data_IF_806186783935
#
_entry.id   IF_806186783935
#
_cell.length_a   1.000
_cell.length_b   1.000
_cell.length_c   1.000
_cell.angle_alpha   90.00
_cell.angle_beta   90.00
_cell.angle_gamma   90.00
#
_symmetry.space_group_name_H-M   'P 1'
#
loop_
_entity.id
_entity.type
_entity.pdbx_description
1 polymer ?
#
# COMPACT_ATOMS: atom_id res chain seq x y z
N UNK A 1 -47.16 18.93 9.23
CA UNK A 1 -46.20 19.75 7.98
C UNK A 1 -45.33 19.87 8.01
N UNK A 2 -44.16 19.62 7.56
CA UNK A 2 -42.87 18.99 7.08
C UNK A 2 -41.56 20.29 7.92
N UNK A 3 -41.02 19.22 8.89
CA UNK A 3 -40.32 19.84 9.57
C UNK A 3 -38.87 18.65 8.84
N UNK A 4 -37.92 18.56 7.72
CA UNK A 4 -37.29 18.42 6.91
C UNK A 4 -35.46 18.47 8.01
N UNK A 5 -35.02 17.24 8.09
CA UNK A 5 -33.79 16.88 8.93
C UNK A 5 -32.25 17.69 8.29
N UNK A 6 -32.21 18.16 8.51
CA UNK A 6 -30.54 19.22 7.81
C UNK A 6 -29.51 19.37 8.81
N UNK A 7 -29.14 18.38 9.03
CA UNK A 7 -28.15 17.59 9.66
C UNK A 7 -26.83 16.76 9.17
N UNK A 8 -27.30 16.71 7.86
CA UNK A 8 -26.39 16.08 6.45
C UNK A 8 -25.51 16.83 5.68
N UNK A 9 -24.60 18.15 6.16
CA UNK A 9 -24.14 18.52 4.95
C UNK A 9 -22.81 19.29 5.62
N UNK A 10 -22.32 19.05 7.12
CA UNK A 10 -21.43 20.14 7.45
C UNK A 10 -19.94 19.16 8.31
N UNK A 11 -20.15 18.12 7.59
CA UNK A 11 -19.12 17.18 7.68
C UNK A 11 -17.70 16.96 7.17
N UNK A 12 -17.77 17.12 5.76
CA UNK A 12 -17.12 16.64 4.26
C UNK A 12 -16.23 17.14 4.35
N UNK A 13 -15.79 18.50 4.69
CA UNK A 13 -14.56 19.52 4.70
C UNK A 13 -13.40 18.51 5.70
N UNK A 14 -13.72 18.01 6.75
CA UNK A 14 -13.15 17.55 8.16
C UNK A 14 -12.41 16.49 6.97
N UNK A 15 -13.58 15.37 6.58
CA UNK A 15 -13.09 14.00 6.40
C UNK A 15 -11.72 14.50 4.41
N UNK A 16 -11.89 15.01 4.21
CA UNK A 16 -10.91 15.03 3.24
C UNK A 16 -9.62 15.31 3.77
N UNK A 17 -9.46 16.49 4.84
CA UNK A 17 -7.75 16.44 5.36
C UNK A 17 -7.26 15.38 6.01
N UNK A 18 -8.03 14.54 6.88
CA UNK A 18 -7.64 13.36 6.83
C UNK A 18 -7.00 12.24 5.65
N UNK A 19 -7.06 12.35 4.74
CA UNK A 19 -7.17 11.41 3.51
C UNK A 19 -5.25 12.20 2.90
N UNK A 20 -4.06 11.09 2.69
CA UNK A 20 -3.30 11.31 2.08
C UNK A 20 -3.67 10.93 0.66
N UNK A 21 -3.31 11.68 -0.57
CA UNK A 21 -3.68 10.99 -1.37
C UNK A 21 -1.79 11.28 -2.25
N UNK A 22 -1.77 10.74 -3.34
CA UNK A 22 -0.87 10.53 -3.93
C UNK A 22 -1.21 10.49 -5.73
N UNK A 23 -0.91 12.15 -6.14
CA UNK A 23 -0.82 12.31 -7.18
C UNK A 23 0.35 12.13 -8.38
N UNK A 24 -0.04 11.25 -9.42
CA UNK A 24 1.10 11.42 -10.26
C UNK A 24 1.04 12.22 -11.61
N UNK A 25 2.23 13.28 -11.27
CA UNK A 25 1.94 14.13 -12.62
C UNK A 25 2.95 14.01 -13.67
N UNK A 26 2.28 14.72 -14.64
CA UNK A 26 3.50 14.68 -16.23
C UNK A 26 3.39 16.56 -16.48
N UNK A 27 4.25 16.57 -17.06
CA UNK A 27 4.74 17.61 -17.54
C UNK A 27 4.09 18.01 -18.99
N UNK A 28 3.28 18.81 -18.90
CA UNK A 28 2.67 19.06 -20.49
C UNK A 28 3.74 19.16 -21.46
N UNK A 29 4.17 19.88 -21.41
CA UNK A 29 5.90 20.58 -22.50
C UNK A 29 6.93 19.55 -21.99
N UNK A 30 7.35 18.52 -22.29
CA UNK A 30 8.61 17.83 -21.89
C UNK A 30 9.87 19.02 -22.39
N UNK A 31 10.35 19.16 -22.02
CA UNK A 31 11.73 19.64 -22.19
C UNK A 31 12.68 18.75 -23.10
N UNK A 32 13.62 19.11 -23.92
CA UNK A 32 14.84 18.07 -24.35
C UNK A 32 15.86 17.82 -23.50
N UNK A 33 15.90 16.62 -23.29
CA UNK A 33 16.98 16.08 -22.44
C UNK A 33 17.90 16.45 -22.22
N UNK A 34 18.04 16.57 -20.94
CA UNK A 34 19.22 17.31 -20.47
C UNK A 34 21.18 16.18 -20.88
N UNK A 35 21.71 17.16 -21.63
CA UNK A 35 22.67 16.51 -22.25
C UNK A 35 23.53 15.87 -20.36
N UNK A 36 24.18 14.71 -20.28
CA UNK A 36 24.92 14.07 -19.62
C UNK A 36 26.30 14.51 -18.91
N UNK A 37 25.55 14.75 -17.74
CA UNK A 37 26.92 16.02 -17.08
C UNK A 37 26.28 16.94 -16.47
N UNK A 38 25.26 17.37 -17.05
CA UNK A 38 25.08 19.33 -17.28
C UNK A 38 23.84 19.08 -16.14
N UNK A 39 23.25 20.12 -15.70
CA UNK A 39 22.71 20.39 -14.81
C UNK A 39 20.84 20.61 -15.88
N UNK A 40 19.93 19.75 -15.26
CA UNK A 40 18.72 20.72 -15.39
C UNK A 40 18.16 21.76 -15.44
N UNK A 41 17.62 21.97 -16.73
CA UNK A 41 17.19 23.32 -16.47
C UNK A 41 16.18 23.87 -16.05
N UNK A 42 16.67 25.37 -15.11
CA UNK A 42 15.31 25.47 -14.11
C UNK A 42 13.87 25.78 -14.60
N UNK A 43 12.73 24.97 -14.49
CA UNK A 43 11.44 24.75 -14.51
C UNK A 43 10.89 26.39 -14.42
N UNK A 44 11.65 27.26 -13.48
CA UNK A 44 10.85 28.86 -13.35
C UNK A 44 11.14 29.27 -14.17
N UNK A 45 12.03 29.26 -15.09
CA UNK A 45 12.29 30.01 -16.57
C UNK A 45 11.50 30.23 -17.66
N UNK A 46 10.50 29.38 -17.31
CA UNK A 46 9.30 29.95 -18.49
C UNK A 46 8.19 28.97 -17.98
N UNK A 47 7.44 29.38 -18.34
CA UNK A 47 5.85 29.04 -17.79
C UNK A 47 4.92 27.82 -18.00
N UNK A 48 5.65 27.43 -19.36
CA UNK A 48 5.00 26.49 -20.30
C UNK A 48 5.68 24.98 -19.49
N UNK A 49 7.18 25.03 -18.77
CA UNK A 49 7.80 24.35 -18.25
C UNK A 49 7.65 23.81 -16.72
N UNK A 50 6.24 24.79 -16.00
CA UNK A 50 5.77 24.55 -14.74
C UNK A 50 4.17 23.84 -15.23
N UNK A 51 3.93 23.77 -16.41
CA UNK A 51 2.45 23.20 -17.01
C UNK A 51 2.73 21.36 -16.40
N UNK A 52 1.96 21.29 -15.42
CA UNK A 52 1.31 19.62 -14.95
C UNK A 52 0.19 19.30 -15.34
N UNK A 53 -0.07 18.10 -15.50
CA UNK A 53 -1.37 17.46 -16.22
C UNK A 53 -1.48 16.20 -14.70
N UNK A 54 -2.60 15.91 -14.48
CA UNK A 54 -2.90 14.82 -13.54
C UNK A 54 -2.96 13.69 -13.78
N UNK A 55 -2.00 12.78 -14.43
CA UNK A 55 -2.21 11.37 -15.35
C UNK A 55 -2.83 10.87 -14.39
N UNK A 56 -2.55 10.14 -13.28
CA UNK A 56 -3.28 9.33 -12.18
C UNK A 56 -3.22 9.92 -10.61
N UNK A 57 -4.04 9.34 -9.89
CA UNK A 57 -4.25 9.06 -8.62
C UNK A 57 -4.17 7.94 -8.17
N UNK A 58 -3.17 7.63 -7.66
CA UNK A 58 -2.73 6.41 -7.31
C UNK A 58 -3.84 5.69 -5.89
N UNK A 59 -4.75 6.54 -5.15
CA UNK A 59 -5.81 5.92 -3.93
C UNK A 59 -6.83 5.28 -4.82
N UNK A 60 -6.55 5.68 -5.98
CA UNK A 60 -8.01 5.48 -6.62
C UNK A 60 -7.83 3.90 -7.61
N UNK A 61 -6.42 3.28 -7.28
CA UNK A 61 -6.66 2.36 -8.03
C UNK A 61 -6.52 0.78 -6.62
N UNK A 62 -7.35 0.16 -7.10
CA UNK A 62 -7.53 -0.84 -6.25
C UNK A 62 -6.32 -1.36 -5.63
N UNK A 63 -6.55 -1.40 -4.24
CA UNK A 63 -5.05 -2.06 -3.54
C UNK A 63 -5.17 -3.41 -3.62
N UNK A 64 -4.33 -4.23 -4.07
CA UNK A 64 -3.75 -5.67 -4.82
C UNK A 64 -3.54 -5.71 -3.12
N UNK A 65 -3.83 -7.66 -2.26
CA UNK A 65 -3.57 -7.64 -1.35
C UNK A 65 -2.64 -7.96 -1.32
N UNK A 66 -1.69 -8.13 -0.11
CA UNK A 66 -0.48 -8.24 0.47
C UNK A 66 -0.53 -9.73 0.72
N UNK A 67 0.95 -10.12 0.57
CA UNK A 67 1.26 -11.43 0.86
C UNK A 67 2.08 -12.24 2.28
N UNK A 68 1.56 -12.66 3.34
CA UNK A 68 2.34 -12.57 4.32
C UNK A 68 2.05 -14.37 4.50
N UNK A 69 3.10 -14.78 5.94
CA UNK A 69 3.34 -16.49 5.97
C UNK A 69 2.91 -16.04 7.54
N UNK A 70 1.49 -16.96 8.23
CA UNK A 70 1.30 -16.96 9.21
C UNK A 70 2.33 -17.82 10.41
N UNK A 71 2.68 -17.30 11.50
CA UNK A 71 3.68 -17.68 12.23
C UNK A 71 2.93 -18.42 13.64
N UNK A 72 1.52 -18.66 13.29
CA UNK A 72 0.59 -18.99 14.50
C UNK A 72 -0.85 -19.37 13.64
N UNK A 73 -1.15 -20.22 14.44
CA UNK A 73 -2.53 -20.51 13.21
C UNK A 73 -3.90 -19.18 13.83
N UNK A 74 -4.31 -18.66 12.89
CA UNK A 74 -5.11 -17.58 12.78
C UNK A 74 -6.45 -17.97 12.45
N UNK A 75 -7.33 -18.29 13.37
CA UNK A 75 -9.32 -18.45 13.07
C UNK A 75 -9.50 -17.88 11.54
N UNK A 76 -10.53 -18.78 10.78
CA UNK A 76 -10.92 -17.83 9.54
C UNK A 76 -9.80 -17.60 8.37
N UNK A 77 -8.55 -17.51 8.59
CA UNK A 77 -7.59 -17.11 7.54
C UNK A 77 -6.79 -18.24 7.44
N UNK A 78 -5.97 -19.19 8.28
CA UNK A 78 -5.21 -20.25 8.14
C UNK A 78 -4.65 -20.87 8.89
N UNK A 79 -3.57 -21.70 9.04
CA UNK A 79 -2.36 -22.25 9.89
C UNK A 79 -1.40 -21.78 10.08
N UNK A 80 -0.81 -22.14 11.08
CA UNK A 80 1.20 -22.13 11.12
C UNK A 80 1.78 -22.55 9.92
N UNK A 81 2.71 -21.29 9.27
CA UNK A 81 3.52 -21.64 8.54
C UNK A 81 2.28 -21.69 6.76
N UNK A 82 1.35 -21.52 6.55
CA UNK A 82 0.91 -20.81 5.66
C UNK A 82 1.17 -19.61 4.59
N UNK A 83 1.07 -19.45 3.88
CA UNK A 83 1.56 -18.33 2.83
C UNK A 83 0.03 -17.93 2.35
N UNK A 84 -0.35 -16.75 3.14
CA UNK A 84 -1.79 -16.18 2.54
C UNK A 84 -1.99 -14.90 2.19
N UNK A 85 -3.09 -14.78 0.95
CA UNK A 85 -3.06 -13.06 0.26
C UNK A 85 -4.38 -12.54 1.37
N UNK A 86 -3.84 -11.52 2.20
CA UNK A 86 -4.80 -10.82 2.88
C UNK A 86 -4.85 -9.56 2.36
N UNK A 87 -5.77 -8.85 3.26
CA UNK A 87 -6.32 -7.35 2.95
C UNK A 87 -4.91 -6.62 3.82
N UNK A 88 -4.45 -5.71 3.02
CA UNK A 88 -3.24 -4.43 3.51
C UNK A 88 -3.90 -3.94 5.04
N UNK A 89 -4.87 -3.31 5.14
CA UNK A 89 -5.57 -3.27 6.51
C UNK A 89 -5.11 -3.80 7.49
N UNK A 90 -5.74 -5.23 7.79
CA UNK A 90 -6.12 -6.01 8.45
C UNK A 90 -4.64 -6.68 8.69
N UNK A 91 -3.39 -6.87 7.53
CA UNK A 91 -1.85 -7.10 7.46
C UNK A 91 -1.50 -6.04 8.64
N UNK A 92 -1.30 -4.99 8.44
CA UNK A 92 -1.02 -3.94 8.99
C UNK A 92 -1.02 -3.27 10.56
N UNK A 93 -2.92 -3.63 10.56
CA UNK A 93 -3.41 -3.11 12.24
C UNK A 93 -3.25 -4.36 12.99
N UNK A 94 -3.03 -5.71 12.33
CA UNK A 94 -3.92 -6.99 13.37
C UNK A 94 -2.16 -7.40 12.96
N UNK A 95 -2.42 -8.30 12.15
CA UNK A 95 -1.53 -9.93 11.86
C UNK A 95 -0.14 -9.13 12.48
N UNK A 96 0.37 -8.26 11.60
CA UNK A 96 1.91 -7.88 11.72
C UNK A 96 2.47 -7.01 12.70
N UNK A 97 1.30 -6.49 13.01
CA UNK A 97 1.62 -5.32 14.31
C UNK A 97 1.71 -6.72 15.73
N UNK A 98 0.68 -7.78 15.61
CA UNK A 98 0.84 -8.40 17.23
C UNK A 98 1.72 -9.46 16.75
N UNK A 99 2.76 -9.50 15.45
CA UNK A 99 3.40 -10.75 15.20
C UNK A 99 3.36 -12.13 15.22
N UNK A 100 1.67 -12.13 14.88
CA UNK A 100 1.10 -13.65 14.22
C UNK A 100 1.20 -13.85 12.92
N UNK A 101 1.71 -12.65 12.03
CA UNK A 101 1.94 -13.19 10.77
C UNK A 101 3.62 -12.39 10.01
N UNK A 102 4.39 -12.93 9.20
CA UNK A 102 5.40 -12.15 8.93
C UNK A 102 4.92 -11.74 7.15
N UNK A 103 6.09 -10.45 6.72
CA UNK A 103 6.33 -10.41 5.07
C UNK A 103 6.66 -11.86 4.82
N UNK A 104 5.89 -11.86 3.06
CA UNK A 104 6.25 -12.96 2.48
C UNK A 104 7.81 -13.09 2.13
N UNK A 105 8.77 -12.32 2.35
CA UNK A 105 9.98 -11.76 1.99
C UNK A 105 10.78 -13.09 1.12
N UNK A 106 11.91 -13.77 0.66
CA UNK A 106 12.18 -14.28 0.18
C UNK A 106 13.26 -14.95 1.07
N UNK A 107 13.57 -14.19 2.15
CA UNK A 107 14.34 -14.54 3.10
C UNK A 107 13.01 -15.57 3.96
N UNK A 108 12.30 -14.96 4.71
CA UNK A 108 10.91 -15.66 5.65
C UNK A 108 10.46 -16.53 4.78
N UNK A 109 10.52 -16.71 3.71
CA UNK A 109 9.85 -17.89 2.98
C UNK A 109 10.74 -19.47 2.92
N UNK A 110 12.37 -19.38 2.99
CA UNK A 110 13.35 -20.02 3.09
C UNK A 110 13.28 -19.99 4.20
N UNK A 111 13.63 -19.33 5.66
CA UNK A 111 13.77 -19.81 7.04
C UNK A 111 12.36 -20.34 7.45
N UNK A 112 11.22 -20.04 7.45
CA UNK A 112 10.20 -20.72 7.82
C UNK A 112 10.00 -21.89 6.94
N UNK A 113 10.25 -21.78 5.81
CA UNK A 113 10.03 -23.21 4.94
C UNK A 113 10.78 -24.37 5.68
N UNK A 114 11.64 -24.19 6.14
CA UNK A 114 12.66 -25.23 6.63
C UNK A 114 12.24 -25.73 7.90
N UNK A 115 11.67 -24.48 8.93
CA UNK A 115 11.06 -24.45 9.93
C UNK A 115 10.06 -25.71 10.20
N UNK A 116 8.74 -25.39 8.70
CA UNK A 116 7.70 -25.87 8.37
C UNK A 116 8.23 -27.87 8.36
N UNK A 117 9.16 -27.64 7.66
CA UNK A 117 9.73 -29.59 7.15
C UNK A 117 10.13 -29.42 8.37
N UNK A 118 11.11 -29.55 9.71
CA UNK A 118 11.42 -30.02 10.37
C UNK A 118 10.13 -29.99 11.80
N UNK A 119 9.46 -29.53 11.75
CA UNK A 119 8.11 -29.01 12.46
C UNK A 119 7.45 -30.55 12.13
N UNK A 120 7.18 -30.79 10.82
CA UNK A 120 6.29 -31.47 10.60
C UNK A 120 7.27 -32.75 10.72
N UNK A 121 8.16 -32.71 10.18
CA UNK A 121 8.99 -34.77 10.65
C UNK A 121 8.60 -34.81 12.65
N UNK A 122 8.74 -33.96 12.90
CA UNK A 122 8.63 -33.89 14.40
C UNK A 122 7.58 -34.31 15.08
N UNK A 123 6.28 -34.09 14.38
CA UNK A 123 5.30 -34.35 14.52
C UNK A 123 4.47 -35.95 14.09
N UNK A 124 5.66 -36.35 13.11
CA UNK A 124 5.13 -37.72 12.36
C UNK A 124 5.60 -38.69 13.03
N UNK A 125 5.99 -38.61 14.32
CA UNK A 125 6.77 -40.30 15.21
C UNK A 125 5.88 -39.91 16.65
#
# INVERSE_FOLDING_TARGET
MAGTSLDSITSIPLVLLLLQFTWVLRRVFAPEPTQLGCMQRNPAEHPDLMKLEVVEIEDLKPVGPLKVILLKDVEGIGNQFDIVEVNRRLARTDLLLTRKAAYASPFNLQYYGEMKEVCFFLNSF
#
